data_IF_974363420780
#
_entry.id   IF_974363420780
#
_cell.length_a   1.000
_cell.length_b   1.000
_cell.length_c   1.000
_cell.angle_alpha   90.00
_cell.angle_beta   90.00
_cell.angle_gamma   90.00
#
_symmetry.space_group_name_H-M   'P 1'
#
loop_
_entity.id
_entity.type
_entity.pdbx_description
1 polymer ?
#
# COMPACT_ATOMS: atom_id res chain seq x y z
N UNK A 1 -41.79 -17.57 31.64
CA UNK A 1 -40.97 -18.58 31.14
C UNK A 1 -40.33 -18.36 29.89
N UNK A 2 -39.20 -17.58 30.15
CA UNK A 2 -37.54 -18.45 29.41
C UNK A 2 -38.06 -18.68 28.24
N UNK A 3 -36.44 -17.73 27.61
CA UNK A 3 -35.99 -17.81 26.70
C UNK A 3 -35.25 -19.20 25.65
N UNK A 4 -35.36 -19.18 24.75
CA UNK A 4 -33.92 -20.01 24.17
C UNK A 4 -34.16 -20.05 22.76
N UNK A 5 -33.57 -18.87 21.70
CA UNK A 5 -32.10 -19.56 21.61
C UNK A 5 -31.31 -19.59 20.43
N UNK A 6 -31.42 -18.99 18.91
CA UNK A 6 -31.61 -19.54 17.93
C UNK A 6 -29.74 -19.67 17.72
N UNK A 7 -28.79 -20.40 18.10
CA UNK A 7 -27.08 -19.79 17.62
C UNK A 7 -26.77 -19.72 16.75
N UNK A 8 -26.44 -18.66 15.78
CA UNK A 8 -25.62 -18.84 14.63
C UNK A 8 -24.02 -19.35 15.00
N UNK A 9 -23.83 -20.02 13.90
CA UNK A 9 -22.74 -21.11 13.97
C UNK A 9 -21.90 -20.10 12.91
N UNK A 10 -21.00 -18.90 13.14
CA UNK A 10 -20.11 -18.55 12.54
C UNK A 10 -18.87 -19.89 11.99
N UNK A 11 -18.53 -19.91 10.93
CA UNK A 11 -17.51 -21.19 10.07
C UNK A 11 -16.46 -19.94 10.86
N UNK A 12 -15.68 -20.72 11.41
CA UNK A 12 -13.71 -20.18 11.88
C UNK A 12 -13.35 -19.83 10.44
N UNK A 13 -12.90 -18.41 10.71
CA UNK A 13 -11.63 -18.06 9.53
C UNK A 13 -10.73 -18.75 9.60
N UNK A 14 -10.45 -20.04 8.90
CA UNK A 14 -8.64 -20.70 8.96
C UNK A 14 -8.04 -19.60 8.23
N UNK A 15 -7.21 -19.02 8.87
CA UNK A 15 -6.25 -18.10 7.73
C UNK A 15 -5.05 -19.18 7.33
N UNK A 16 -4.91 -20.08 6.71
CA UNK A 16 -3.67 -20.47 6.28
C UNK A 16 -3.83 -20.09 4.34
N UNK A 17 -3.17 -18.65 4.26
CA UNK A 17 -3.07 -18.49 2.81
C UNK A 17 -1.90 -17.47 2.97
N UNK A 18 -0.89 -17.65 2.24
CA UNK A 18 0.43 -16.53 2.52
C UNK A 18 0.32 -15.57 2.53
N UNK A 19 0.16 -14.53 3.61
CA UNK A 19 -0.10 -13.12 4.23
C UNK A 19 1.33 -13.02 5.14
N UNK A 20 1.47 -14.35 5.49
CA UNK A 20 2.96 -14.21 6.77
C UNK A 20 4.38 -13.49 6.11
N UNK A 21 4.08 -14.00 4.69
CA UNK A 21 5.65 -13.87 4.16
C UNK A 21 5.92 -12.77 4.13
N UNK A 22 5.07 -11.60 4.22
CA UNK A 22 5.48 -10.20 3.83
C UNK A 22 5.62 -9.06 4.88
N UNK A 23 4.86 -9.28 5.83
CA UNK A 23 4.93 -8.76 7.47
C UNK A 23 6.55 -8.62 7.68
N UNK A 24 7.33 -9.14 7.89
CA UNK A 24 8.01 -9.23 8.59
C UNK A 24 9.61 -8.16 7.91
N UNK A 25 9.28 -8.26 6.58
CA UNK A 25 9.91 -7.23 5.75
C UNK A 25 9.30 -6.10 5.51
N UNK A 26 7.81 -5.73 5.80
CA UNK A 26 7.45 -4.61 5.84
C UNK A 26 8.00 -4.02 7.65
N UNK A 27 7.61 -4.40 8.34
CA UNK A 27 9.07 -4.17 10.07
C UNK A 27 9.93 -3.66 10.09
N UNK A 28 10.54 -4.23 8.68
CA UNK A 28 11.91 -4.23 9.29
C UNK A 28 12.38 -2.83 8.16
N UNK A 29 11.41 -2.90 7.40
CA UNK A 29 11.82 -1.48 6.76
C UNK A 29 11.07 -0.03 7.01
N UNK A 30 9.78 -0.66 7.67
CA UNK A 30 9.27 0.74 8.80
C UNK A 30 10.23 1.11 9.79
N UNK A 31 11.18 -0.01 10.62
CA UNK A 31 11.94 0.22 11.87
C UNK A 31 13.13 1.08 11.17
N UNK A 32 13.44 0.60 9.73
CA UNK A 32 14.66 1.53 9.21
C UNK A 32 14.53 2.75 9.12
N UNK A 33 13.27 3.28 8.97
CA UNK A 33 12.39 4.51 8.81
C UNK A 33 12.24 5.13 9.60
N UNK A 34 11.89 4.67 11.04
CA UNK A 34 11.39 5.12 12.48
C UNK A 34 12.96 5.61 12.86
N UNK A 35 14.05 4.33 12.33
CA UNK A 35 15.52 4.79 12.75
C UNK A 35 15.69 6.12 12.46
N UNK A 36 15.81 6.05 11.00
CA UNK A 36 16.21 7.60 10.47
C UNK A 36 15.64 8.51 10.75
N UNK A 37 14.55 8.62 11.24
CA UNK A 37 13.85 9.88 11.53
C UNK A 37 13.98 10.23 12.86
N UNK A 38 14.52 9.86 13.82
CA UNK A 38 14.71 10.22 15.00
C UNK A 38 14.22 9.94 16.05
N UNK A 39 12.92 9.36 15.91
CA UNK A 39 11.96 8.85 17.05
C UNK A 39 12.07 7.72 17.48
N UNK A 40 12.62 7.08 18.52
CA UNK A 40 12.36 6.30 19.31
C UNK A 40 12.08 6.52 20.71
N UNK A 41 11.01 6.46 21.20
CA UNK A 41 10.51 5.78 22.56
C UNK A 41 10.64 4.65 22.64
N UNK A 42 11.41 4.28 23.81
CA UNK A 42 11.59 3.00 24.41
C UNK A 42 10.51 1.65 24.59
N UNK A 43 11.27 0.39 25.26
CA UNK A 43 10.49 -0.34 25.64
C UNK A 43 9.23 -0.99 25.48
N UNK A 44 9.50 -2.19 24.83
CA UNK A 44 9.05 -3.47 25.59
C UNK A 44 9.59 -4.66 25.30
N UNK A 45 10.76 -5.64 25.81
CA UNK A 45 11.50 -6.85 25.90
C UNK A 45 10.60 -8.05 25.61
N UNK A 46 10.06 -8.75 24.84
CA UNK A 46 9.34 -9.52 24.44
C UNK A 46 10.09 -11.21 24.55
N UNK A 47 10.64 -11.50 25.48
CA UNK A 47 11.51 -13.03 25.83
C UNK A 47 10.98 -13.95 25.03
N UNK A 48 11.70 -14.46 23.94
CA UNK A 48 11.33 -15.34 23.12
C UNK A 48 12.49 -16.68 23.95
N UNK A 49 11.55 -17.93 24.13
CA UNK A 49 11.79 -18.94 24.83
C UNK A 49 12.89 -19.62 24.01
N UNK A 50 14.11 -19.35 24.50
CA UNK A 50 15.09 -20.61 23.62
C UNK A 50 14.84 -22.03 24.28
N UNK A 51 14.54 -22.51 23.27
CA UNK A 51 14.53 -24.15 23.53
C UNK A 51 15.83 -24.79 23.60
N UNK A 52 16.36 -25.63 24.67
CA UNK A 52 17.52 -25.86 24.23
C UNK A 52 17.74 -27.07 23.00
N UNK A 53 19.17 -26.73 22.37
CA UNK A 53 19.43 -27.53 20.54
C UNK A 53 19.43 -29.09 21.52
N UNK A 54 18.49 -29.38 20.54
CA UNK A 54 18.67 -31.62 20.47
C UNK A 54 19.50 -31.74 19.96
N UNK A 55 21.13 -31.86 20.68
CA UNK A 55 21.82 -32.76 20.26
C UNK A 55 21.41 -34.13 19.46
N UNK A 56 21.26 -33.98 18.48
CA UNK A 56 21.07 -35.13 17.32
C UNK A 56 22.53 -35.82 16.63
N UNK A 57 23.16 -36.31 16.96
CA UNK A 57 24.43 -36.99 16.60
C UNK A 57 24.82 -36.88 15.14
N UNK A 58 25.38 -36.18 14.54
CA UNK A 58 25.79 -35.61 13.40
C UNK A 58 26.34 -36.43 12.30
N UNK A 59 25.35 -37.90 11.86
CA UNK A 59 25.90 -38.63 10.97
C UNK A 59 26.65 -37.69 9.83
N UNK A 60 27.81 -37.74 9.65
CA UNK A 60 28.46 -37.57 8.51
C UNK A 60 27.74 -37.74 6.74
N UNK A 61 27.50 -36.47 6.69
CA UNK A 61 26.68 -36.76 5.25
C UNK A 61 27.90 -37.20 3.82
N UNK A 62 27.41 -37.84 3.25
CA UNK A 62 28.46 -38.13 2.34
C UNK A 62 28.97 -37.56 1.43
N UNK A 63 30.47 -37.32 0.85
CA UNK A 63 31.00 -35.66 0.96
C UNK A 63 29.93 -35.97 -0.76
N UNK A 64 29.81 -34.78 -0.78
CA UNK A 64 28.93 -34.15 -2.03
C UNK A 64 29.80 -34.12 -3.29
N UNK A 65 30.14 -34.87 -3.94
CA UNK A 65 29.99 -34.56 -5.40
C UNK A 65 30.02 -33.25 -6.29
N UNK A 66 30.93 -32.64 -5.88
CA UNK A 66 30.65 -30.93 -6.92
C UNK A 66 30.26 -30.98 -8.23
N UNK A 67 28.86 -31.44 -8.50
CA UNK A 67 27.97 -31.47 -9.35
C UNK A 67 27.99 -30.12 -9.55
N UNK A 68 28.67 -29.32 -10.39
CA UNK A 68 27.60 -27.98 -11.07
C UNK A 68 26.08 -28.03 -10.74
N UNK A 69 24.92 -28.00 -9.79
CA UNK A 69 24.19 -28.03 -10.50
C UNK A 69 23.51 -27.24 -11.91
N UNK A 70 23.30 -28.30 -12.67
CA UNK A 70 22.78 -27.74 -14.29
C UNK A 70 21.35 -26.43 -14.01
N UNK A 71 21.52 -25.72 -12.43
CA UNK A 71 20.82 -24.84 -12.57
C UNK A 71 21.17 -23.35 -13.72
N UNK A 72 20.82 -23.49 -15.06
CA UNK A 72 21.00 -22.22 -15.46
C UNK A 72 20.57 -21.43 -14.79
N UNK A 73 21.18 -20.11 -15.04
CA UNK A 73 20.85 -18.70 -14.19
C UNK A 73 19.38 -18.39 -15.10
N UNK A 74 18.86 -18.38 -15.05
CA UNK A 74 17.30 -17.60 -15.89
C UNK A 74 17.41 -16.53 -15.23
N UNK A 75 17.56 -15.23 -16.27
CA UNK A 75 17.29 -14.14 -15.81
C UNK A 75 15.85 -13.85 -16.10
N UNK A 76 15.52 -13.35 -14.61
CA UNK A 76 14.36 -13.11 -13.78
C UNK A 76 14.03 -11.98 -14.71
N UNK A 77 14.86 -11.11 -15.06
CA UNK A 77 13.83 -9.56 -15.18
C UNK A 77 13.19 -9.98 -17.04
N UNK A 78 13.68 -10.99 -17.57
CA UNK A 78 13.25 -11.26 -18.89
C UNK A 78 12.03 -11.84 -19.00
N UNK A 79 11.06 -12.18 -17.84
CA UNK A 79 10.34 -12.87 -17.32
C UNK A 79 9.10 -11.84 -18.14
N UNK A 80 8.00 -11.82 -18.64
CA UNK A 80 7.02 -11.35 -19.18
C UNK A 80 5.73 -10.79 -18.46
N UNK A 81 5.98 -11.67 -17.36
CA UNK A 81 5.49 -11.07 -15.91
C UNK A 81 6.16 -9.66 -15.21
N UNK A 82 7.25 -9.90 -15.19
CA UNK A 82 7.99 -8.78 -14.34
C UNK A 82 8.22 -7.27 -15.04
N UNK A 83 8.39 -7.88 -16.55
CA UNK A 83 8.46 -6.40 -17.48
C UNK A 83 7.09 -6.67 -17.58
N UNK A 84 5.80 -6.54 -17.46
CA UNK A 84 4.59 -6.08 -17.40
C UNK A 84 4.74 -5.58 -16.45
N UNK A 85 4.79 -6.24 -14.96
CA UNK A 85 4.34 -5.48 -13.48
C UNK A 85 5.44 -4.25 -14.11
N UNK A 86 6.64 -3.82 -14.11
CA UNK A 86 7.45 -2.52 -14.30
C UNK A 86 6.78 -1.71 -15.18
N UNK A 87 6.16 -2.40 -16.40
CA UNK A 87 5.41 -1.34 -17.22
C UNK A 87 4.87 -0.44 -16.33
N UNK A 88 3.51 -1.47 -16.15
CA UNK A 88 2.26 -1.01 -15.18
C UNK A 88 2.75 0.06 -14.00
N UNK A 89 4.10 -0.34 -13.08
CA UNK A 89 4.05 0.63 -12.12
C UNK A 89 5.12 1.80 -12.29
N UNK A 90 5.35 1.47 -13.99
CA UNK A 90 5.99 2.96 -13.92
C UNK A 90 4.73 3.82 -14.93
N UNK A 91 3.58 3.26 -14.76
CA UNK A 91 2.48 3.67 -15.54
C UNK A 91 2.69 4.07 -17.19
N UNK A 92 3.43 2.84 -18.04
CA UNK A 92 3.93 2.98 -19.04
C UNK A 92 2.59 2.01 -19.90
N UNK A 93 2.31 2.06 -21.09
CA UNK A 93 1.95 0.68 -22.02
C UNK A 93 2.07 -0.54 -21.89
N UNK A 94 1.04 -1.09 -21.92
CA UNK A 94 1.63 -2.50 -21.82
C UNK A 94 0.67 -3.65 -22.44
N UNK A 95 0.56 -4.57 -23.03
CA UNK A 95 0.09 -5.96 -23.26
C UNK A 95 -0.96 -6.94 -22.16
N UNK A 96 -2.18 -6.75 -21.25
CA UNK A 96 -2.17 -7.54 -20.50
C UNK A 96 -2.22 -9.20 -20.59
N UNK A 97 -3.16 -9.79 -20.28
CA UNK A 97 -3.12 -11.21 -20.24
C UNK A 97 -3.77 -11.40 -20.70
N UNK A 98 -5.09 -10.74 -20.92
CA UNK A 98 -5.91 -10.91 -22.40
C UNK A 98 -5.35 -10.26 -23.98
N UNK A 99 -4.68 -9.90 -23.67
CA UNK A 99 -3.96 -9.46 -25.23
C UNK A 99 -4.29 -7.97 -25.52
N UNK A 100 -5.24 -7.54 -24.89
CA UNK A 100 -5.29 -5.95 -24.53
C UNK A 100 -4.14 -5.22 -24.29
N UNK A 101 -4.23 -3.82 -25.24
CA UNK A 101 -3.01 -3.01 -24.89
C UNK A 101 -3.66 -2.01 -23.35
N UNK A 102 -3.32 -1.61 -23.05
CA UNK A 102 -3.30 -0.75 -21.85
C UNK A 102 -2.62 0.46 -22.22
N UNK A 103 -3.29 1.71 -22.21
CA UNK A 103 -2.15 3.19 -22.64
C UNK A 103 -1.21 3.22 -21.51
N UNK A 104 -0.56 4.26 -21.94
CA UNK A 104 0.41 4.46 -20.59
C UNK A 104 -0.53 5.71 -19.91
N UNK A 105 -0.24 6.18 -18.43
CA UNK A 105 -0.85 6.67 -17.56
C UNK A 105 -0.33 8.14 -18.23
N UNK A 106 -1.13 9.02 -18.41
CA UNK A 106 -1.43 10.44 -18.86
C UNK A 106 -2.12 11.37 -17.52
N UNK A 107 -1.60 12.61 -17.44
CA UNK A 107 -1.92 13.68 -16.69
C UNK A 107 -3.50 13.97 -16.98
N UNK A 108 -4.52 13.60 -16.27
CA UNK A 108 -5.97 14.22 -16.26
C UNK A 108 -5.64 16.12 -16.22
N UNK A 109 -7.44 15.63 -17.44
CA UNK A 109 -8.08 17.27 -17.58
C UNK A 109 -8.18 18.04 -16.26
N UNK A 110 -7.85 19.36 -15.80
CA UNK A 110 -8.10 19.95 -14.74
C UNK A 110 -9.58 19.89 -14.10
N UNK A 111 -9.97 19.79 -12.85
CA UNK A 111 -11.20 19.76 -12.53
C UNK A 111 -12.05 21.35 -12.33
N UNK A 112 -12.87 21.33 -12.95
CA UNK A 112 -13.79 22.52 -12.91
C UNK A 112 -14.58 22.66 -11.75
N UNK A 113 -13.70 22.48 -10.48
CA UNK A 113 -14.38 22.68 -9.09
C UNK A 113 -14.09 24.07 -8.48
N UNK A 114 -15.10 24.67 -7.53
CA UNK A 114 -14.80 25.92 -6.77
C UNK A 114 -13.41 26.01 -6.00
N UNK A 115 -12.44 24.87 -5.62
CA UNK A 115 -11.50 25.39 -5.60
C UNK A 115 -10.70 25.40 -6.20
N UNK A 116 -10.72 25.68 -7.64
CA UNK A 116 -9.40 26.23 -8.37
C UNK A 116 -8.03 24.94 -7.96
N UNK A 117 -8.54 23.76 -8.00
CA UNK A 117 -7.36 23.32 -7.35
C UNK A 117 -6.11 23.14 -8.41
N UNK A 118 -6.28 23.07 -9.95
CA UNK A 118 -4.83 23.25 -11.37
C UNK A 118 -4.03 24.92 -10.74
N UNK A 119 -4.98 25.65 -10.49
CA UNK A 119 -4.18 27.19 -10.25
C UNK A 119 -3.28 26.68 -8.85
N UNK A 120 -3.86 26.50 -8.16
CA UNK A 120 -2.66 26.22 -6.43
C UNK A 120 -2.00 25.12 -6.87
N UNK A 121 -1.83 24.12 -7.71
CA UNK A 121 -0.39 23.62 -8.10
C UNK A 121 0.48 24.60 -8.76
N UNK A 122 0.40 25.54 -9.31
CA UNK A 122 1.39 26.72 -9.73
C UNK A 122 2.71 26.22 -10.96
N UNK A 123 1.40 24.74 -11.78
CA UNK A 123 1.98 24.48 -12.68
C UNK A 123 2.88 23.21 -12.61
N UNK A 124 3.27 22.94 -11.12
CA UNK A 124 3.82 21.56 -10.81
C UNK A 124 3.25 20.68 -11.28
N UNK A 125 2.00 20.42 -11.56
CA UNK A 125 1.28 19.04 -12.19
C UNK A 125 2.36 18.23 -13.06
N UNK A 126 3.02 18.60 -13.94
CA UNK A 126 3.55 17.59 -14.39
C UNK A 126 4.54 16.94 -13.41
N UNK A 127 5.51 17.61 -13.12
CA UNK A 127 6.89 17.32 -11.90
C UNK A 127 6.00 16.40 -10.87
N UNK A 128 5.17 16.68 -10.48
CA UNK A 128 4.41 15.88 -9.71
C UNK A 128 3.87 14.77 -10.38
N UNK A 129 3.15 14.81 -11.13
CA UNK A 129 2.72 13.58 -11.67
C UNK A 129 4.35 12.64 -12.43
N UNK A 130 5.18 13.20 -12.79
CA UNK A 130 6.67 12.27 -12.97
C UNK A 130 7.17 11.58 -12.01
N UNK A 131 7.40 12.33 -10.91
CA UNK A 131 7.99 12.27 -9.70
C UNK A 131 6.54 10.55 -9.20
N UNK A 132 5.29 10.89 -9.20
CA UNK A 132 4.79 9.89 -8.67
C UNK A 132 5.26 8.49 -9.61
N UNK A 133 5.05 8.68 -10.59
CA UNK A 133 5.18 7.11 -12.10
C UNK A 133 6.59 6.89 -11.96
N UNK A 134 7.54 7.91 -11.96
CA UNK A 134 8.94 7.62 -11.35
C UNK A 134 9.26 6.61 -10.30
N UNK A 135 8.44 6.26 -9.29
CA UNK A 135 8.75 5.82 -8.20
C UNK A 135 8.79 4.48 -8.72
N UNK A 136 8.10 3.87 -10.13
CA UNK A 136 8.10 2.65 -10.29
C UNK A 136 7.71 1.50 -9.78
N UNK A 137 7.47 1.64 -8.48
CA UNK A 137 7.09 0.45 -7.55
C UNK A 137 5.32 1.09 -6.75
N UNK A 138 4.86 -0.05 -6.73
CA UNK A 138 3.25 0.29 -6.83
C UNK A 138 2.79 0.01 -4.71
N UNK A 139 3.84 -0.55 -4.13
CA UNK A 139 3.70 -0.44 -2.46
C UNK A 139 4.24 1.34 -2.05
N UNK A 140 5.09 1.66 -2.41
CA UNK A 140 5.57 2.73 -2.08
C UNK A 140 4.59 3.98 -2.82
N UNK A 141 4.03 3.78 -3.85
CA UNK A 141 2.90 5.02 -4.43
C UNK A 141 1.59 4.82 -3.66
N UNK A 142 1.52 3.61 -3.34
CA UNK A 142 -0.09 3.85 -2.42
C UNK A 142 0.21 4.26 -0.67
N UNK A 143 1.94 4.03 -0.53
CA UNK A 143 1.86 4.21 0.59
C UNK A 143 2.05 6.00 0.60
N UNK A 144 2.68 6.31 -0.46
CA UNK A 144 2.52 7.69 -0.54
C UNK A 144 0.79 8.61 -1.02
N UNK A 145 0.07 7.88 -1.31
CA UNK A 145 -1.28 8.36 -1.80
C UNK A 145 -1.74 8.38 -0.51
N UNK A 146 -1.87 7.37 0.10
CA UNK A 146 -2.62 7.32 1.61
C UNK A 146 -1.69 8.13 2.41
N UNK A 147 -0.55 8.92 2.56
CA UNK A 147 -0.07 9.71 2.94
C UNK A 147 -0.68 11.16 2.93
N UNK A 148 -1.12 11.32 1.62
CA UNK A 148 -1.46 12.46 1.14
C UNK A 148 -3.01 12.39 1.31
N UNK A 149 -3.76 11.57 1.98
CA UNK A 149 -5.24 11.28 2.26
C UNK A 149 -5.33 11.39 3.48
N UNK A 150 -6.52 12.23 4.23
CA UNK A 150 -6.50 12.52 5.63
C UNK A 150 -8.01 12.77 5.93
N UNK A 151 -8.20 11.60 6.81
CA UNK A 151 -9.76 11.26 7.58
C UNK A 151 -10.15 12.58 8.70
N UNK A 152 -10.52 13.13 8.53
CA UNK A 152 -11.53 14.27 9.58
C UNK A 152 -13.12 13.77 9.83
N UNK A 153 -12.70 13.54 11.25
CA UNK A 153 -14.25 13.06 11.89
C UNK A 153 -14.89 14.74 12.52
N UNK A 154 -16.16 14.62 12.59
CA UNK A 154 -17.15 15.96 13.03
C UNK A 154 -16.76 15.83 14.18
N UNK A 155 -16.24 17.49 15.17
CA UNK A 155 -16.42 17.68 16.57
C UNK A 155 -17.29 17.43 17.21
N UNK A 156 -18.30 17.79 16.66
CA UNK A 156 -19.46 17.75 16.97
C UNK A 156 -20.78 16.78 16.07
N UNK A 157 -21.72 16.12 16.69
CA UNK A 157 -22.88 16.03 16.00
C UNK A 157 -24.40 16.10 16.72
N UNK A 158 -25.09 17.15 15.95
CA UNK A 158 -25.91 17.85 16.57
C UNK A 158 -27.24 16.59 16.58
N UNK A 159 -27.75 16.73 17.69
CA UNK A 159 -29.22 15.70 18.02
C UNK A 159 -30.28 16.10 16.64
N UNK A 160 -30.32 15.07 15.97
CA UNK A 160 -31.27 15.00 14.88
C UNK A 160 -32.32 14.68 14.77
N UNK A 161 -34.01 15.22 14.28
CA UNK A 161 -34.83 15.13 15.02
C UNK A 161 -35.64 14.23 14.72
N UNK A 162 -35.35 13.34 13.53
CA UNK A 162 -35.83 12.38 12.80
C UNK A 162 -34.80 11.09 12.30
N UNK A 163 -35.13 10.28 12.66
CA UNK A 163 -34.28 8.86 12.41
C UNK A 163 -33.40 9.00 10.50
N UNK A 164 -34.17 9.26 9.97
CA UNK A 164 -33.75 10.13 8.52
C UNK A 164 -33.14 10.85 8.16
N UNK A 165 -33.09 11.60 9.45
CA UNK A 165 -31.65 12.68 8.76
C UNK A 165 -30.07 11.75 9.34
N UNK A 166 -29.67 10.89 9.46
CA UNK A 166 -29.00 10.30 10.00
C UNK A 166 -27.74 10.16 8.53
N UNK A 167 -27.21 11.03 8.18
CA UNK A 167 -26.11 10.68 7.30
C UNK A 167 -25.45 9.35 8.29
N UNK A 168 -25.06 8.64 7.00
CA UNK A 168 -23.95 7.27 7.32
C UNK A 168 -22.62 7.46 7.26
N UNK A 169 -22.11 8.98 6.85
CA UNK A 169 -20.76 9.26 6.68
C UNK A 169 -20.34 9.57 8.32
N UNK A 170 -19.07 8.54 8.42
CA UNK A 170 -18.30 9.10 9.87
C UNK A 170 -17.77 9.48 9.78
N UNK A 171 -16.93 10.05 9.19
CA UNK A 171 -15.92 10.79 8.47
C UNK A 171 -16.35 11.57 7.30
N UNK A 172 -14.65 12.56 6.97
CA UNK A 172 -14.76 13.80 5.96
C UNK A 172 -13.35 13.05 5.14
N UNK A 173 -13.11 12.59 3.97
CA UNK A 173 -11.84 12.68 3.16
C UNK A 173 -11.83 13.68 3.10
N UNK A 174 -10.07 14.25 3.31
CA UNK A 174 -9.37 15.49 2.47
C UNK A 174 -8.28 14.97 1.58
N UNK A 175 -8.09 15.40 0.35
CA UNK A 175 -7.00 15.36 -0.13
C UNK A 175 -6.08 16.20 -0.78
N UNK A 176 -5.13 15.90 -0.14
CA UNK A 176 -3.83 16.90 -0.66
C UNK A 176 -2.90 16.69 -1.35
N UNK A 177 -2.05 17.40 -1.92
CA UNK A 177 -1.02 17.51 -2.92
C UNK A 177 0.28 18.38 -2.17
N UNK A 178 1.36 17.97 -1.94
CA UNK A 178 2.89 18.27 -1.48
C UNK A 178 3.25 18.82 -2.60
N UNK A 179 3.39 20.16 -2.54
CA UNK A 179 3.99 21.28 -3.59
C UNK A 179 5.05 22.25 -2.46
N UNK A 180 6.16 22.14 -2.89
CA UNK A 180 7.49 23.09 -2.27
C UNK A 180 7.42 22.30 -0.67
N UNK A 181 6.74 21.21 -0.21
CA UNK A 181 7.01 20.67 1.06
C UNK A 181 5.59 20.89 1.60
N UNK A 182 4.64 21.89 1.11
CA UNK A 182 3.75 22.54 1.78
C UNK A 182 2.12 20.86 1.36
N UNK A 183 1.17 20.97 2.02
CA UNK A 183 0.26 19.58 1.76
C UNK A 183 -1.24 20.88 1.17
N UNK A 184 -0.94 21.15 0.45
CA UNK A 184 -2.40 21.88 -1.11
C UNK A 184 -3.72 21.18 -0.65
N UNK A 185 -4.74 21.56 -0.16
CA UNK A 185 -6.25 20.54 0.02
C UNK A 185 -6.64 20.73 -1.62
N UNK A 186 -6.95 19.44 -2.07
CA UNK A 186 -7.77 19.65 -3.88
C UNK A 186 -9.01 18.96 -3.34
N UNK A 187 -9.74 19.17 -4.44
CA UNK A 187 -10.90 17.83 -4.47
C UNK A 187 -10.41 16.48 -5.07
N UNK A 188 -11.17 15.81 -4.88
CA UNK A 188 -11.47 14.51 -5.57
C UNK A 188 -10.95 14.29 -6.81
N UNK A 189 -11.53 14.70 -7.55
CA UNK A 189 -11.10 14.52 -8.67
C UNK A 189 -10.19 15.69 -9.31
N UNK A 190 -9.70 16.68 -8.96
CA UNK A 190 -8.38 17.10 -9.22
C UNK A 190 -6.91 16.30 -8.39
N UNK A 191 -7.51 15.27 -7.53
CA UNK A 191 -6.44 14.62 -7.05
C UNK A 191 -6.30 13.39 -7.81
N UNK A 192 -7.24 12.68 -8.45
CA UNK A 192 -7.00 11.90 -9.58
C UNK A 192 -6.60 12.23 -10.66
N UNK A 193 -6.91 13.19 -11.31
CA UNK A 193 -6.10 14.27 -12.59
C UNK A 193 -4.61 14.16 -12.64
N UNK A 194 -4.23 14.63 -11.01
CA UNK A 194 -2.82 15.00 -11.35
C UNK A 194 -1.95 13.53 -11.17
N UNK A 195 -2.46 13.11 -10.75
CA UNK A 195 -1.88 11.40 -10.65
C UNK A 195 -2.50 10.39 -11.59
N UNK A 196 -3.12 10.66 -12.83
CA UNK A 196 -3.60 9.91 -13.60
C UNK A 196 -4.29 8.47 -13.03
N UNK A 197 -5.10 8.64 -12.14
CA UNK A 197 -5.68 7.28 -11.55
C UNK A 197 -7.35 7.18 -11.94
#
# INVERSE_FOLDING_TARGET
MKNSGVGHNKPSLSLKGNISRNWENWIVNFKIYLRASGLEDENENRKVRNFPPVQRAAIPSPEKWNSKSRWRSVNVESRKNIKRKRKRDLGLSYINKKGNEIENRILGSPCRCKKNCRQKLQGKEEEIFHSFWNMGNYDLQNAYLFSSIKSTYPKRRYRKKTKKEVSGRKCTILYHIKVNGEDITVCKAGFFAVYGL
#
